data_IF_033720431516
#
_entry.id   IF_033720431516
#
_cell.length_a   1.000
_cell.length_b   1.000
_cell.length_c   1.000
_cell.angle_alpha   90.00
_cell.angle_beta   90.00
_cell.angle_gamma   90.00
#
_symmetry.space_group_name_H-M   'P 1'
#
loop_
_entity.id
_entity.type
_entity.pdbx_description
1 polymer ?
#
# COMPACT_ATOMS: atom_id res chain seq x y z
N UNK A 1 -5.62 16.57 -11.67
CA UNK A 1 -5.63 15.45 -12.30
C UNK A 1 -5.59 15.81 -14.05
N UNK A 2 -4.64 14.92 -14.65
CA UNK A 2 -3.91 15.05 -15.83
C UNK A 2 -2.75 13.84 -15.49
N UNK A 3 -3.32 12.78 -16.47
CA UNK A 3 -3.36 11.33 -16.76
C UNK A 3 -1.72 11.24 -17.76
N UNK A 4 -0.65 10.67 -17.46
CA UNK A 4 0.31 10.38 -17.92
C UNK A 4 0.20 9.03 -19.34
N UNK A 5 0.21 9.38 -20.58
CA UNK A 5 0.05 8.42 -21.68
C UNK A 5 0.90 7.80 -22.06
N UNK A 6 2.26 8.52 -22.01
CA UNK A 6 4.02 8.38 -22.41
C UNK A 6 4.69 8.67 -22.14
N UNK A 7 6.10 7.94 -21.59
CA UNK A 7 7.20 8.43 -21.34
C UNK A 7 8.40 8.18 -22.46
N UNK A 8 9.05 9.44 -22.67
CA UNK A 8 9.63 9.56 -24.37
C UNK A 8 11.33 9.79 -23.80
N UNK A 9 12.18 8.80 -23.68
CA UNK A 9 13.53 9.50 -22.95
C UNK A 9 13.91 9.97 -24.51
N UNK A 10 14.49 11.48 -24.18
CA UNK A 10 15.53 12.76 -25.32
C UNK A 10 16.73 12.84 -24.88
N UNK A 11 17.37 12.96 -25.36
CA UNK A 11 19.22 13.39 -25.41
C UNK A 11 19.29 14.05 -24.04
N UNK A 12 18.26 15.00 -23.25
CA UNK A 12 18.53 16.05 -22.07
C UNK A 12 17.75 15.46 -21.05
N UNK A 13 16.69 14.77 -20.90
CA UNK A 13 15.79 14.35 -20.04
C UNK A 13 15.21 13.18 -20.85
N UNK A 14 13.32 14.15 -20.29
CA UNK A 14 12.01 13.21 -20.91
C UNK A 14 10.75 13.96 -21.21
N UNK A 15 10.02 13.48 -22.18
CA UNK A 15 9.28 13.94 -22.31
C UNK A 15 7.70 13.49 -21.79
N UNK A 16 7.15 14.03 -20.86
CA UNK A 16 5.97 13.30 -20.35
C UNK A 16 4.75 13.74 -21.65
N UNK A 17 4.38 13.13 -22.36
CA UNK A 17 2.82 13.21 -22.68
C UNK A 17 1.49 12.87 -21.44
N UNK A 18 0.77 13.71 -22.19
CA UNK A 18 0.14 13.77 -21.27
C UNK A 18 -1.36 14.07 -21.54
N UNK A 19 -2.74 13.82 -21.18
CA UNK A 19 -3.90 14.54 -21.62
C UNK A 19 -4.22 16.13 -21.90
N UNK A 20 -3.74 16.83 -21.54
CA UNK A 20 -3.04 18.20 -21.37
C UNK A 20 -2.22 19.16 -22.10
N UNK A 21 -1.11 18.05 -22.67
CA UNK A 21 -0.11 18.14 -23.38
C UNK A 21 1.08 17.68 -22.96
N UNK A 22 2.35 17.99 -23.75
CA UNK A 22 3.74 17.38 -23.39
C UNK A 22 4.51 18.18 -22.25
N UNK A 23 5.22 17.60 -21.34
CA UNK A 23 6.04 18.35 -20.24
C UNK A 23 7.31 17.83 -20.95
N UNK A 24 8.59 18.72 -20.78
CA UNK A 24 9.77 18.54 -21.00
C UNK A 24 10.48 18.27 -19.79
N UNK A 25 11.19 17.43 -19.27
CA UNK A 25 11.96 17.52 -17.91
C UNK A 25 12.72 16.93 -18.34
N UNK A 26 14.17 17.50 -17.02
CA UNK A 26 15.08 16.43 -16.82
C UNK A 26 14.91 15.40 -16.20
N UNK A 27 14.01 15.28 -15.05
CA UNK A 27 13.97 13.66 -14.51
C UNK A 27 12.92 13.41 -14.22
N UNK A 28 12.27 11.95 -14.50
CA UNK A 28 10.95 11.58 -13.80
C UNK A 28 10.92 10.57 -12.94
N UNK A 29 10.11 11.21 -11.78
CA UNK A 29 9.82 10.16 -10.46
C UNK A 29 9.24 9.01 -10.86
N UNK A 30 8.58 8.15 -10.58
CA UNK A 30 7.62 7.07 -10.73
C UNK A 30 7.14 7.07 -9.48
N UNK A 31 6.29 7.55 -9.29
CA UNK A 31 5.90 6.86 -7.85
C UNK A 31 4.22 7.11 -7.36
N UNK A 32 3.51 6.21 -8.60
CA UNK A 32 2.48 5.70 -9.37
C UNK A 32 1.66 4.44 -8.27
N UNK A 33 2.16 3.95 -7.33
CA UNK A 33 1.28 2.80 -6.32
C UNK A 33 0.98 2.11 -7.39
N UNK A 34 -0.31 2.02 -7.01
CA UNK A 34 -0.50 0.42 -7.94
C UNK A 34 -0.61 0.33 -9.41
N UNK A 35 -0.29 1.63 -10.05
CA UNK A 35 0.28 1.77 -11.50
C UNK A 35 1.85 1.51 -11.88
N UNK A 36 2.38 1.69 -11.00
CA UNK A 36 4.18 1.70 -10.76
C UNK A 36 4.56 1.13 -11.95
N UNK A 37 3.99 -0.08 -12.24
CA UNK A 37 4.66 -1.32 -12.97
C UNK A 37 3.81 -0.93 -14.92
N UNK A 38 2.91 -0.46 -14.69
CA UNK A 38 2.34 0.15 -15.88
C UNK A 38 3.21 1.15 -16.65
N UNK A 39 3.61 2.27 -15.29
CA UNK A 39 4.11 3.68 -15.66
C UNK A 39 5.80 3.11 -16.17
N UNK A 40 6.28 2.44 -15.86
CA UNK A 40 7.24 1.65 -15.82
C UNK A 40 7.84 1.42 -17.09
N UNK A 41 6.64 0.24 -18.02
CA UNK A 41 6.42 -0.06 -19.06
C UNK A 41 6.27 1.04 -20.26
N UNK A 42 5.70 2.33 -19.67
CA UNK A 42 5.25 3.76 -20.99
C UNK A 42 7.38 3.56 -20.73
N UNK A 43 8.32 3.86 -19.83
CA UNK A 43 9.13 3.69 -20.08
C UNK A 43 10.44 2.73 -20.71
N UNK A 44 9.85 1.89 -20.69
CA UNK A 44 10.54 0.14 -21.13
C UNK A 44 11.16 -0.32 -19.99
N UNK A 45 10.75 -0.53 -19.00
CA UNK A 45 10.76 -0.78 -17.64
C UNK A 45 10.15 -2.13 -16.94
N UNK A 46 10.24 -2.86 -16.94
CA UNK A 46 9.54 -4.04 -16.17
C UNK A 46 10.06 -4.31 -14.47
N UNK A 47 9.02 -2.94 -13.37
CA UNK A 47 9.61 -3.18 -12.74
C UNK A 47 8.98 -4.18 -11.89
N UNK A 48 10.00 -4.74 -10.92
CA UNK A 48 9.38 -5.92 -10.05
C UNK A 48 8.53 -5.40 -8.57
N UNK A 49 7.44 -5.37 -9.03
CA UNK A 49 6.49 -5.12 -8.20
C UNK A 49 4.76 -5.63 -8.49
N UNK A 50 4.13 -6.08 -7.27
CA UNK A 50 3.03 -6.64 -7.38
C UNK A 50 2.03 -5.78 -6.19
N UNK A 51 0.90 -5.69 -6.51
CA UNK A 51 -0.14 -5.49 -5.63
C UNK A 51 -0.48 -6.69 -4.89
N UNK A 52 -1.00 -6.81 -3.53
CA UNK A 52 -1.35 -7.70 -2.98
C UNK A 52 -2.64 -6.92 -2.16
N UNK A 53 -3.77 -8.05 -1.84
CA UNK A 53 -4.41 -7.62 -0.76
C UNK A 53 -4.35 -7.02 0.61
N UNK A 54 -4.67 -6.61 1.32
CA UNK A 54 -4.20 -6.45 2.82
C UNK A 54 -4.94 -6.03 3.81
N UNK A 55 -5.71 -6.77 4.81
CA UNK A 55 -6.13 -6.08 6.08
C UNK A 55 -5.86 -5.77 7.04
N UNK A 56 -7.30 -4.67 7.28
CA UNK A 56 -7.23 -4.59 8.85
C UNK A 56 -8.48 -3.99 9.22
N UNK A 57 -8.86 -4.04 10.92
CA UNK A 57 -9.60 -3.85 11.08
C UNK A 57 -9.59 -2.54 12.10
N UNK A 58 -10.76 -1.89 12.39
CA UNK A 58 -11.06 -0.39 13.44
C UNK A 58 -12.27 -1.18 14.19
N UNK A 59 -11.56 -0.40 15.36
CA UNK A 59 -12.36 -0.92 16.44
C UNK A 59 -13.60 0.07 16.67
N UNK A 60 -14.27 -0.34 17.68
CA UNK A 60 -15.27 0.85 18.05
C UNK A 60 -14.49 1.81 19.13
N UNK A 61 -15.14 2.67 20.02
CA UNK A 61 -14.53 3.48 20.91
C UNK A 61 -14.56 2.69 21.77
N UNK A 62 -12.50 2.90 22.24
CA UNK A 62 -12.40 1.82 23.65
C UNK A 62 -12.27 2.66 24.74
N UNK A 63 -13.10 2.64 25.93
CA UNK A 63 -13.41 3.61 27.29
C UNK A 63 -11.58 4.21 27.21
N UNK A 64 -10.90 3.29 27.84
CA UNK A 64 -9.26 3.04 28.63
C UNK A 64 -8.69 3.89 27.54
N UNK A 65 -8.87 4.19 26.15
CA UNK A 65 -8.17 4.30 24.95
C UNK A 65 -8.71 5.94 24.76
N UNK A 66 -10.12 6.04 24.36
CA UNK A 66 -10.45 7.68 24.53
C UNK A 66 -9.95 8.53 25.78
N UNK A 67 -9.56 7.96 27.11
CA UNK A 67 -9.68 8.60 28.85
C UNK A 67 -7.78 9.22 28.71
N UNK A 68 -6.78 8.99 27.29
CA UNK A 68 -5.46 8.90 27.04
C UNK A 68 -5.27 10.48 27.32
N UNK A 69 -4.48 11.20 27.54
CA UNK A 69 -3.89 12.50 26.98
C UNK A 69 -2.80 12.49 25.76
N UNK A 70 -2.57 11.25 25.50
CA UNK A 70 -1.23 11.03 24.97
C UNK A 70 -1.65 9.62 24.13
N UNK A 71 -1.11 9.77 22.63
CA UNK A 71 -1.62 8.25 21.56
C UNK A 71 -0.39 7.51 22.54
N UNK A 72 -0.70 6.17 22.20
CA UNK A 72 -0.26 4.93 21.93
C UNK A 72 0.74 5.04 20.91
N UNK A 73 2.08 4.12 21.39
CA UNK A 73 2.84 4.27 20.24
C UNK A 73 2.04 2.90 19.46
N UNK A 74 2.77 3.08 18.25
CA UNK A 74 2.40 1.51 17.60
C UNK A 74 3.43 0.58 18.08
N UNK A 75 2.48 -0.57 18.04
CA UNK A 75 2.85 -1.79 18.57
C UNK A 75 3.26 -2.89 17.34
N UNK A 76 3.93 -3.59 17.27
CA UNK A 76 4.61 -4.69 15.76
C UNK A 76 4.57 -5.89 16.76
N UNK A 77 3.84 -6.70 16.59
CA UNK A 77 4.31 -8.12 17.01
C UNK A 77 4.69 -8.86 15.71
N UNK A 78 5.84 -9.29 15.61
CA UNK A 78 6.21 -10.10 14.40
C UNK A 78 5.34 -11.98 14.87
N UNK A 79 5.74 -12.42 15.51
CA UNK A 79 5.77 -13.34 16.01
C UNK A 79 4.01 -13.56 15.83
N UNK A 80 2.97 -12.91 16.39
CA UNK A 80 1.53 -12.83 16.25
C UNK A 80 1.53 -12.09 14.87
N UNK A 81 2.09 -11.92 13.86
CA UNK A 81 1.91 -11.68 12.09
C UNK A 81 0.87 -10.28 12.86
N UNK A 82 1.19 -9.53 13.38
CA UNK A 82 -0.12 -8.11 13.37
C UNK A 82 0.46 -6.92 13.93
N UNK A 83 0.16 -5.86 13.75
CA UNK A 83 0.69 -4.56 14.41
C UNK A 83 -0.82 -3.83 14.60
N UNK A 84 -0.47 -3.22 15.90
CA UNK A 84 -1.29 -2.56 16.59
C UNK A 84 -1.27 -0.62 16.95
N UNK A 85 -1.91 0.14 16.38
CA UNK A 85 -1.63 1.33 16.65
C UNK A 85 -3.31 1.86 17.31
N UNK A 86 -3.30 3.26 17.93
CA UNK A 86 -4.24 4.36 18.29
C UNK A 86 -5.02 4.32 17.02
N UNK A 87 -6.34 4.36 16.94
CA UNK A 87 -7.12 5.31 15.79
C UNK A 87 -8.12 6.01 16.47
N UNK A 88 -8.08 6.89 16.56
CA UNK A 88 -9.15 7.86 17.53
C UNK A 88 -9.31 7.28 18.98
N UNK A 89 -10.58 7.18 19.32
CA UNK A 89 -10.66 6.86 20.74
C UNK A 89 -10.76 5.35 20.56
N UNK A 90 -10.22 4.92 19.63
CA UNK A 90 -9.94 3.17 19.33
C UNK A 90 -8.91 2.88 18.67
N UNK A 91 -8.75 1.73 18.35
CA UNK A 91 -7.51 0.85 17.73
C UNK A 91 -8.04 0.57 16.52
N UNK A 92 -6.35 0.63 15.78
CA UNK A 92 -6.48 -0.19 14.29
C UNK A 92 -5.82 -1.40 14.96
N UNK A 93 -5.82 -2.88 14.71
CA UNK A 93 -5.07 -3.98 14.08
C UNK A 93 -4.75 -4.09 13.04
N UNK A 94 -3.21 -4.40 12.82
CA UNK A 94 -2.95 -4.85 11.00
C UNK A 94 -3.01 -5.90 11.16
N UNK A 95 -2.65 -6.62 10.13
CA UNK A 95 -2.25 -7.85 9.80
C UNK A 95 -1.30 -7.98 8.88
N UNK A 96 0.06 -8.98 9.07
CA UNK A 96 0.88 -9.25 8.15
C UNK A 96 0.35 -10.65 7.45
N UNK A 97 -0.53 -10.28 6.27
CA UNK A 97 -0.75 -11.55 5.80
C UNK A 97 0.24 -12.70 5.68
N UNK A 98 -0.04 -14.09 6.16
CA UNK A 98 0.66 -15.48 5.61
C UNK A 98 0.04 -15.74 4.16
N UNK A 99 -0.88 -16.10 3.98
CA UNK A 99 -1.67 -16.25 2.61
C UNK A 99 -1.97 -15.03 1.90
N UNK A 100 -0.86 -13.91 1.62
CA UNK A 100 -1.46 -13.11 0.65
C UNK A 100 -1.96 -13.55 -0.83
N UNK A 101 -2.98 -12.51 -1.19
CA UNK A 101 -3.52 -12.48 -2.46
C UNK A 101 -2.74 -11.84 -3.26
N UNK A 102 -2.42 -11.74 -4.74
CA UNK A 102 -2.13 -10.96 -5.55
C UNK A 102 -3.24 -10.53 -6.35
N UNK A 103 -3.64 -8.89 -6.48
CA UNK A 103 -4.27 -8.41 -7.06
C UNK A 103 -4.09 -7.48 -8.49
N UNK A 104 -4.60 -8.19 -9.70
CA UNK A 104 -4.20 -7.53 -10.90
C UNK A 104 -2.44 -7.13 -11.30
N UNK A 105 -2.14 -8.25 -10.91
CA UNK A 105 -0.55 -8.43 -11.26
C UNK A 105 -0.01 -7.91 -12.62
N UNK A 106 -0.44 -7.70 -13.67
CA UNK A 106 -0.48 -7.18 -14.84
C UNK A 106 -0.62 -5.98 -14.90
N UNK A 107 -1.34 -4.99 -13.94
CA UNK A 107 -1.50 -3.62 -13.45
C UNK A 107 -3.47 -3.25 -13.47
N UNK A 108 -3.08 -2.23 -12.22
CA UNK A 108 -4.88 -1.84 -11.88
C UNK A 108 -5.30 -1.53 -12.98
N UNK A 109 -6.70 -1.03 -13.14
CA UNK A 109 -7.21 -0.44 -14.54
C UNK A 109 -6.99 1.25 -14.18
N UNK A 110 -6.85 1.73 -14.95
CA UNK A 110 -6.48 3.16 -15.07
C UNK A 110 -7.74 3.98 -13.67
N UNK A 111 -9.10 4.04 -14.30
CA UNK A 111 -10.00 4.22 -13.67
C UNK A 111 -10.66 3.73 -12.68
N UNK A 112 -9.60 2.39 -11.55
CA UNK A 112 -9.48 2.39 -10.18
C UNK A 112 -9.50 3.16 -9.71
N UNK A 113 -10.43 3.40 -8.73
CA UNK A 113 -10.93 4.78 -7.90
C UNK A 113 -9.82 4.44 -5.97
N UNK A 114 -10.75 4.97 -5.56
CA UNK A 114 -10.72 4.87 -4.40
C UNK A 114 -11.17 3.24 -3.36
N UNK A 115 -11.49 2.61 -3.98
CA UNK A 115 -12.13 1.38 -3.92
C UNK A 115 -11.68 -0.06 -2.95
N UNK A 116 -12.49 -0.44 -2.20
CA UNK A 116 -11.99 -1.11 -1.19
C UNK A 116 -12.56 -2.63 -1.33
N UNK A 117 -11.43 -3.69 -1.37
CA UNK A 117 -11.77 -5.17 -2.22
C UNK A 117 -12.99 -5.70 -1.05
N UNK A 118 -13.26 -6.49 -1.69
CA UNK A 118 -14.49 -7.48 -0.46
C UNK A 118 -13.26 -8.27 0.36
N UNK A 119 -14.35 -8.16 1.74
CA UNK A 119 -13.32 -8.84 3.02
C UNK A 119 -13.69 -10.28 2.81
N UNK A 120 -12.09 -10.81 3.32
CA UNK A 120 -11.95 -12.04 3.02
C UNK A 120 -11.26 -12.62 4.28
N UNK A 121 -11.97 -12.55 5.17
CA UNK A 121 -11.71 -12.90 6.81
C UNK A 121 -11.47 -14.61 7.03
N UNK A 122 -12.01 -14.80 6.58
CA UNK A 122 -11.64 -16.77 6.56
C UNK A 122 -10.27 -16.76 6.41
N UNK A 123 -9.61 -16.18 5.42
CA UNK A 123 -8.62 -15.86 5.13
C UNK A 123 -7.35 -15.66 6.04
N UNK A 124 -7.65 -14.82 7.01
CA UNK A 124 -6.92 -14.28 7.62
C UNK A 124 -7.40 -14.54 9.11
N UNK A 125 -7.85 -15.56 9.30
CA UNK A 125 -8.46 -16.32 10.66
C UNK A 125 -7.58 -16.78 11.60
N UNK A 126 -6.20 -17.01 11.31
CA UNK A 126 -5.30 -17.44 12.18
C UNK A 126 -4.56 -16.44 13.05
N UNK A 127 -4.14 -15.48 11.81
CA UNK A 127 -3.29 -13.92 12.60
C UNK A 127 -4.85 -13.48 13.39
N UNK A 128 -5.74 -13.15 12.58
CA UNK A 128 -6.73 -12.28 13.93
C UNK A 128 -6.73 -13.18 14.75
N UNK A 129 -6.78 -14.72 15.65
CA UNK A 129 -7.03 -15.21 16.30
C UNK A 129 -5.51 -14.84 17.42
N UNK A 130 -4.31 -14.85 16.80
CA UNK A 130 -3.25 -14.72 17.06
C UNK A 130 -3.36 -13.10 17.84
N UNK A 131 -3.47 -12.29 16.65
CA UNK A 131 -4.34 -10.77 17.46
C UNK A 131 -4.94 -10.70 18.93
N UNK A 132 -6.40 -11.15 18.89
CA UNK A 132 -6.97 -11.19 19.98
C UNK A 132 -6.44 -11.64 21.12
N UNK A 133 -5.44 -13.14 20.84
CA UNK A 133 -4.69 -13.15 22.08
C UNK A 133 -4.01 -11.97 22.72
N UNK A 134 -3.18 -11.72 21.68
CA UNK A 134 -2.18 -10.95 22.08
C UNK A 134 -2.62 -9.59 22.68
N UNK A 135 -3.60 -8.95 22.10
CA UNK A 135 -4.28 -8.08 22.62
C UNK A 135 -5.62 -7.78 23.13
N UNK A 136 -5.64 -8.18 24.51
CA UNK A 136 -6.73 -8.92 25.07
C UNK A 136 -8.18 -7.54 25.13
N UNK A 137 -7.52 -6.69 24.63
CA UNK A 137 -8.90 -5.32 24.89
C UNK A 137 -9.52 -5.54 23.67
N UNK A 138 -9.41 -5.89 22.37
CA UNK A 138 -10.12 -6.25 21.48
C UNK A 138 -11.07 -7.39 21.78
N UNK A 139 -10.75 -8.44 22.32
CA UNK A 139 -11.78 -8.95 23.03
C UNK A 139 -13.34 -8.51 23.53
N UNK A 140 -13.03 -7.62 23.61
CA UNK A 140 -14.24 -6.85 24.89
C UNK A 140 -14.32 -5.76 23.35
N UNK A 141 -13.66 -4.82 22.53
CA UNK A 141 -14.32 -3.47 21.44
C UNK A 141 -14.83 -4.58 20.34
N UNK A 142 -15.84 -3.78 19.96
CA UNK A 142 -16.95 -4.40 19.01
C UNK A 142 -15.64 -3.37 17.50
N UNK A 143 -15.93 -4.69 16.62
CA UNK A 143 -15.28 -4.30 15.36
C UNK A 143 -16.37 -2.99 14.23
N UNK A 144 -15.84 -2.24 14.16
CA UNK A 144 -16.32 -1.01 13.65
C UNK A 144 -16.63 -1.05 12.09
N UNK A 145 -14.98 -1.34 11.46
CA UNK A 145 -15.40 -1.74 9.67
C UNK A 145 -14.05 -2.99 9.96
N UNK A 146 -14.04 -3.10 9.04
CA UNK A 146 -13.08 -4.18 8.34
C UNK A 146 -12.32 -3.01 6.64
N UNK A 147 -11.32 -2.98 6.55
CA UNK A 147 -10.59 -2.65 5.64
C UNK A 147 -9.49 -3.77 4.47
N UNK A 148 -10.01 -3.92 3.36
CA UNK A 148 -9.35 -4.82 2.50
C UNK A 148 -9.04 -3.43 1.45
N UNK A 149 -7.30 -3.59 1.05
CA UNK A 149 -7.21 -2.60 0.40
C UNK A 149 -5.95 -3.78 -0.53
N UNK A 150 -5.53 -2.78 -2.08
CA UNK A 150 -4.48 -3.52 -2.46
C UNK A 150 -3.49 -2.45 -2.54
N UNK A 151 -2.20 -2.76 -2.18
CA UNK A 151 -1.57 -2.01 -2.24
C UNK A 151 -0.06 -2.37 -3.27
N UNK A 152 1.18 -1.81 -3.38
CA UNK A 152 2.34 -2.81 -4.42
C UNK A 152 3.31 -3.27 -3.06
N UNK A 153 4.07 -4.57 -3.39
CA UNK A 153 4.67 -4.88 -2.86
C UNK A 153 6.04 -5.26 -3.65
N UNK A 154 7.23 -5.21 -3.34
CA UNK A 154 8.38 -5.68 -3.83
C UNK A 154 8.43 -7.38 -3.44
N UNK A 155 9.44 -8.11 -4.47
CA UNK A 155 9.33 -9.36 -3.87
C UNK A 155 10.30 -9.81 -2.42
N UNK A 156 11.50 -8.99 -2.23
CA UNK A 156 11.68 -8.74 -0.80
C UNK A 156 11.28 -8.39 0.61
N UNK A 157 9.67 -7.62 0.22
CA UNK A 157 9.61 -6.40 0.69
C UNK A 157 9.99 -5.31 1.16
N UNK A 158 11.43 -4.62 0.23
CA UNK A 158 11.60 -3.78 0.70
C UNK A 158 11.17 -2.46 -0.49
N UNK A 159 11.23 -1.06 0.16
CA UNK A 159 10.94 -0.17 -0.59
C UNK A 159 11.74 -0.23 -2.03
N UNK A 160 11.33 0.19 -3.11
CA UNK A 160 11.78 0.21 -4.27
C UNK A 160 12.23 1.99 -4.67
N UNK A 161 13.32 2.59 -3.99
CA UNK A 161 13.53 3.97 -3.66
C UNK A 161 15.00 4.12 -4.45
N UNK A 162 15.20 5.02 -5.81
CA UNK A 162 16.14 5.53 -6.17
C UNK A 162 16.38 4.98 -8.00
N UNK A 163 17.65 5.09 -8.37
CA UNK A 163 17.70 5.32 -9.52
C UNK A 163 17.40 3.50 -10.42
N UNK A 164 16.70 3.61 -11.45
CA UNK A 164 16.47 2.70 -12.05
C UNK A 164 17.74 2.26 -13.03
N UNK A 165 18.23 1.12 -12.99
CA UNK A 165 19.01 0.87 -13.73
C UNK A 165 18.74 0.86 -15.40
N UNK A 166 19.98 1.00 -16.19
CA UNK A 166 19.57 1.30 -17.73
C UNK A 166 19.06 2.37 -18.40
N UNK A 167 18.26 2.98 -17.12
CA UNK A 167 17.28 4.45 -17.60
C UNK A 167 18.02 5.43 -17.12
N UNK A 168 18.59 6.50 -17.76
CA UNK A 168 19.28 7.93 -17.68
C UNK A 168 18.00 9.07 -16.39
N UNK A 169 18.24 9.49 -15.73
CA UNK A 169 17.29 10.27 -15.43
C UNK A 169 15.62 9.37 -14.78
N UNK A 170 15.64 8.53 -14.59
CA UNK A 170 14.72 7.62 -13.93
C UNK A 170 14.62 7.26 -12.97
N UNK A 171 13.80 7.27 -12.03
CA UNK A 171 13.42 6.88 -10.36
C UNK A 171 12.70 6.03 -10.52
N UNK A 172 12.35 5.38 -9.12
CA UNK A 172 11.42 4.77 -8.60
C UNK A 172 11.02 5.27 -7.36
N UNK A 173 9.90 5.34 -6.78
CA UNK A 173 9.34 5.42 -5.54
C UNK A 173 8.38 5.18 -5.23
N UNK A 174 8.87 3.77 -5.25
CA UNK A 174 7.38 2.55 -5.17
C UNK A 174 7.40 1.28 -4.29
N UNK A 175 6.38 0.68 -3.84
CA UNK A 175 6.61 -0.22 -3.02
C UNK A 175 6.72 0.31 -1.42
N UNK A 176 6.40 1.32 -1.20
CA UNK A 176 6.88 1.75 0.37
C UNK A 176 5.63 1.55 1.20
#
# INVERSE_FOLDING_TARGET
HNRVLELNQTADGWDVVTEKGTISCEHVVNAAGLWAKQVGRMAGIELPVSPLSHHYLLTDSIPEVAALDTELPLTVDLEGFTYMRQHQQGMLLGIYEINHQHWMMDGAPWDYGIELLNEDIDRIENELTLGFERYPVLQTAGVRNWVNGAFTFSPDGNPLVGPVPGKRNYWSACAV
#
